data_IF_701090998613
#
_entry.id   IF_701090998613
#
_cell.length_a   1.000
_cell.length_b   1.000
_cell.length_c   1.000
_cell.angle_alpha   90.00
_cell.angle_beta   90.00
_cell.angle_gamma   90.00
#
_symmetry.space_group_name_H-M   'P 1'
#
loop_
_entity.id
_entity.type
_entity.pdbx_description
1 polymer ?
#
# COMPACT_ATOMS: atom_id res chain seq x y z
N UNK A 1 -22.36 -27.35 -24.76
CA UNK A 1 -22.95 -27.99 -25.47
C UNK A 1 -22.28 -29.23 -25.59
N UNK A 2 -21.86 -30.76 -25.18
CA UNK A 2 -20.64 -31.14 -25.44
C UNK A 2 -20.94 -32.27 -26.56
N UNK A 3 -22.15 -31.82 -27.12
CA UNK A 3 -22.53 -32.49 -28.61
C UNK A 3 -21.80 -31.48 -29.73
N UNK A 4 -21.04 -32.22 -30.82
CA UNK A 4 -20.70 -31.69 -31.68
C UNK A 4 -21.70 -31.72 -32.73
N UNK A 5 -22.29 -30.47 -33.41
CA UNK A 5 -23.24 -30.55 -34.37
C UNK A 5 -23.69 -29.62 -35.06
N UNK A 6 -24.26 -29.02 -35.80
CA UNK A 6 -25.16 -27.97 -36.34
C UNK A 6 -26.19 -27.64 -35.24
N UNK A 7 -26.24 -26.64 -34.76
CA UNK A 7 -27.07 -26.17 -33.74
C UNK A 7 -28.30 -24.71 -34.47
N UNK A 8 -29.59 -24.89 -34.26
CA UNK A 8 -30.44 -24.05 -35.42
C UNK A 8 -31.07 -23.24 -33.90
N UNK A 9 -30.48 -22.33 -33.85
CA UNK A 9 -31.25 -21.25 -33.27
C UNK A 9 -32.20 -20.17 -34.19
N UNK A 10 -33.50 -20.62 -33.21
CA UNK A 10 -34.78 -20.62 -33.99
C UNK A 10 -34.95 -18.58 -33.85
N UNK A 11 -35.89 -18.18 -34.61
CA UNK A 11 -35.79 -16.72 -34.05
C UNK A 11 -36.84 -16.09 -32.75
N UNK A 12 -36.09 -15.56 -32.58
CA UNK A 12 -37.14 -15.08 -31.38
C UNK A 12 -37.50 -13.39 -31.26
N UNK A 13 -38.87 -13.82 -30.84
CA UNK A 13 -39.49 -12.61 -31.15
C UNK A 13 -39.75 -11.57 -29.99
N UNK A 14 -39.21 -10.28 -30.65
CA UNK A 14 -39.28 -9.37 -29.84
C UNK A 14 -40.14 -8.32 -29.75
N UNK A 15 -41.00 -7.52 -28.84
CA UNK A 15 -42.40 -6.89 -28.89
C UNK A 15 -41.97 -5.53 -28.22
N UNK A 16 -41.99 -4.55 -29.42
CA UNK A 16 -42.50 -2.89 -28.37
C UNK A 16 -43.49 -2.52 -29.03
N UNK A 17 -43.71 -1.43 -27.59
CA UNK A 17 -45.07 -0.10 -27.73
C UNK A 17 -44.21 0.90 -28.71
N UNK A 18 -44.75 1.22 -29.77
CA UNK A 18 -44.27 2.44 -30.85
C UNK A 18 -45.35 3.18 -30.14
N UNK A 19 -44.66 4.09 -29.65
CA UNK A 19 -45.38 5.33 -28.95
C UNK A 19 -46.03 6.48 -30.99
N UNK A 20 -45.20 6.28 -31.95
CA UNK A 20 -45.69 7.23 -32.95
C UNK A 20 -46.81 6.51 -33.58
N UNK A 21 -46.72 5.00 -33.40
CA UNK A 21 -48.18 4.23 -33.82
C UNK A 21 -48.83 4.17 -33.03
N UNK A 22 -48.85 4.20 -31.57
CA UNK A 22 -49.75 4.00 -30.47
C UNK A 22 -50.24 2.41 -30.40
N UNK A 23 -49.24 1.24 -31.28
CA UNK A 23 -49.17 0.56 -31.65
C UNK A 23 -48.23 -1.13 -30.83
N UNK A 24 -48.47 -1.93 -30.82
CA UNK A 24 -47.72 -2.87 -30.55
C UNK A 24 -46.41 -3.45 -31.61
N UNK A 25 -45.57 -3.17 -31.88
CA UNK A 25 -44.82 -3.52 -33.03
C UNK A 25 -43.90 -5.26 -33.31
N UNK A 26 -44.31 -5.95 -33.47
CA UNK A 26 -43.21 -7.10 -33.38
C UNK A 26 -42.03 -7.17 -34.28
N UNK A 27 -40.64 -7.31 -33.80
CA UNK A 27 -39.55 -7.46 -34.76
C UNK A 27 -39.33 -8.72 -34.44
N UNK A 28 -38.61 -9.67 -35.50
CA UNK A 28 -38.16 -11.06 -35.56
C UNK A 28 -36.90 -11.14 -35.59
N UNK A 29 -35.82 -11.88 -34.48
CA UNK A 29 -34.60 -11.58 -35.47
C UNK A 29 -35.06 -13.16 -36.32
N UNK A 30 -33.92 -12.88 -37.49
CA UNK A 30 -33.26 -14.37 -38.19
C UNK A 30 -33.24 -15.20 -37.25
N UNK A 31 -33.37 -16.25 -37.99
CA UNK A 31 -33.18 -17.43 -37.80
C UNK A 31 -31.54 -18.22 -37.72
N UNK A 32 -30.69 -18.22 -36.81
CA UNK A 32 -28.79 -18.50 -37.54
C UNK A 32 -28.31 -19.89 -36.78
N UNK A 33 -27.43 -20.17 -37.64
CA UNK A 33 -27.04 -21.87 -37.36
C UNK A 33 -25.34 -21.24 -36.88
N UNK A 34 -25.61 -22.08 -35.77
CA UNK A 34 -24.25 -22.32 -35.00
C UNK A 34 -23.19 -23.70 -34.96
N UNK A 35 -22.32 -23.99 -36.28
CA UNK A 35 -21.39 -24.91 -35.97
C UNK A 35 -20.57 -25.00 -35.24
N UNK A 36 -20.72 -26.80 -34.78
CA UNK A 36 -19.89 -26.52 -32.95
C UNK A 36 -19.21 -27.66 -33.65
N UNK A 37 -17.58 -27.64 -33.44
CA UNK A 37 -17.02 -27.97 -33.87
C UNK A 37 -16.72 -29.10 -32.90
N UNK A 38 -16.10 -30.55 -32.83
CA UNK A 38 -15.90 -31.40 -31.47
C UNK A 38 -13.66 -30.57 -31.25
N UNK A 39 -14.24 -30.49 -29.40
CA UNK A 39 -12.68 -30.12 -28.85
C UNK A 39 -12.84 -30.96 -28.16
N UNK A 40 -11.67 -31.37 -28.27
CA UNK A 40 -10.96 -32.37 -27.20
C UNK A 40 -10.34 -31.35 -25.75
N UNK A 41 -10.52 -29.97 -25.75
CA UNK A 41 -10.46 -29.53 -24.37
C UNK A 41 -11.27 -27.73 -24.41
N UNK A 42 -12.00 -27.39 -23.41
CA UNK A 42 -12.85 -26.78 -23.20
C UNK A 42 -12.30 -25.35 -23.81
N UNK A 43 -11.92 -24.45 -24.89
CA UNK A 43 -11.04 -23.20 -25.08
C UNK A 43 -11.76 -22.61 -25.51
N UNK A 44 -12.34 -21.06 -25.13
CA UNK A 44 -12.84 -20.34 -25.57
C UNK A 44 -13.52 -20.48 -26.78
N UNK A 45 -15.10 -20.50 -26.70
CA UNK A 45 -15.38 -20.56 -28.10
C UNK A 45 -15.72 -18.96 -29.00
N UNK A 46 -14.76 -19.01 -29.71
CA UNK A 46 -14.62 -17.91 -30.86
C UNK A 46 -15.79 -18.01 -31.77
N UNK A 47 -17.00 -16.85 -31.25
CA UNK A 47 -18.37 -16.59 -31.77
C UNK A 47 -17.99 -15.76 -33.10
N UNK A 48 -17.95 -16.23 -34.21
CA UNK A 48 -17.50 -15.15 -35.63
C UNK A 48 -18.86 -14.56 -35.59
N UNK A 49 -19.44 -13.51 -35.40
CA UNK A 49 -20.50 -13.21 -35.92
C UNK A 49 -20.34 -12.47 -37.33
N UNK A 50 -20.80 -12.80 -38.10
CA UNK A 50 -20.87 -11.82 -39.60
C UNK A 50 -21.18 -10.50 -39.34
N UNK A 51 -19.98 -9.85 -39.87
CA UNK A 51 -19.75 -8.15 -39.57
C UNK A 51 -21.28 -7.84 -40.31
N UNK A 52 -22.36 -7.20 -39.60
CA UNK A 52 -23.16 -6.96 -39.79
C UNK A 52 -22.93 -5.17 -39.89
N UNK A 53 -23.16 -4.79 -41.25
CA UNK A 53 -23.15 -3.26 -41.22
C UNK A 53 -24.46 -2.43 -40.46
N UNK A 54 -24.34 -3.10 -39.45
CA UNK A 54 -25.48 -1.94 -38.95
C UNK A 54 -25.36 -0.36 -39.07
N UNK A 55 -25.97 -0.21 -40.37
CA UNK A 55 -26.25 1.58 -40.23
C UNK A 55 -27.14 1.65 -39.00
N UNK A 56 -26.42 2.05 -37.67
CA UNK A 56 -26.89 2.61 -36.42
C UNK A 56 -26.86 3.76 -36.81
N UNK A 57 -28.45 4.05 -36.04
CA UNK A 57 -28.72 5.63 -36.39
C UNK A 57 -28.20 6.48 -35.97
N UNK A 58 -27.97 8.15 -36.61
CA UNK A 58 -26.57 9.03 -36.16
C UNK A 58 -26.77 9.23 -34.89
N UNK A 59 -27.41 8.89 -34.32
CA UNK A 59 -28.01 9.04 -32.64
C UNK A 59 -27.26 8.54 -31.42
N UNK A 60 -26.68 7.28 -32.11
CA UNK A 60 -25.85 6.26 -31.62
C UNK A 60 -24.81 6.42 -31.54
N UNK A 61 -23.72 6.94 -30.34
CA UNK A 61 -22.43 7.32 -30.59
C UNK A 61 -22.08 6.27 -30.21
N UNK A 62 -21.65 5.82 -31.05
CA UNK A 62 -20.65 4.02 -30.66
C UNK A 62 -19.73 5.23 -29.85
N UNK A 63 -19.33 5.14 -28.30
CA UNK A 63 -18.60 5.40 -27.66
C UNK A 63 -17.14 4.32 -27.53
N UNK A 64 -16.66 4.16 -29.03
CA UNK A 64 -15.51 3.23 -28.68
C UNK A 64 -14.23 3.03 -28.54
N UNK A 65 -14.08 4.28 -28.14
CA UNK A 65 -12.96 4.97 -27.80
C UNK A 65 -12.63 5.46 -26.05
N UNK A 66 -13.07 4.46 -25.46
CA UNK A 66 -12.37 4.14 -23.67
C UNK A 66 -11.38 3.75 -23.93
N UNK A 67 -10.08 4.58 -24.07
CA UNK A 67 -8.50 4.72 -24.37
C UNK A 67 -7.95 3.62 -22.58
N UNK A 68 -8.72 3.40 -21.96
CA UNK A 68 -8.10 2.53 -20.62
C UNK A 68 -8.69 0.95 -20.96
N UNK A 69 -10.04 1.15 -21.92
CA UNK A 69 -10.57 -0.35 -21.78
C UNK A 69 -9.89 -1.56 -23.14
N UNK A 70 -9.09 -0.84 -24.34
CA UNK A 70 -8.25 -1.87 -25.31
C UNK A 70 -7.36 -1.78 -25.42
N UNK A 71 -7.15 -3.03 -26.22
CA UNK A 71 -5.83 -3.45 -26.31
C UNK A 71 -4.71 -2.65 -26.43
N UNK A 72 -5.14 -1.46 -27.13
CA UNK A 72 -4.15 0.11 -27.45
C UNK A 72 -3.40 0.55 -26.52
N UNK A 73 -3.98 0.44 -25.46
CA UNK A 73 -3.45 0.78 -23.84
C UNK A 73 -2.61 0.02 -23.29
N UNK A 74 -2.20 -1.04 -23.63
CA UNK A 74 -1.04 -1.98 -23.23
C UNK A 74 0.19 -2.11 -24.13
N UNK A 75 -0.56 -1.79 -25.41
CA UNK A 75 0.80 -1.31 -26.39
C UNK A 75 1.05 -0.04 -26.11
N UNK A 76 0.58 1.15 -25.54
CA UNK A 76 0.80 2.67 -25.35
C UNK A 76 2.53 2.45 -24.47
N UNK A 77 3.12 3.19 -24.80
CA UNK A 77 4.24 3.17 -24.49
C UNK A 77 4.59 4.30 -22.88
N UNK A 78 3.48 5.10 -22.61
CA UNK A 78 3.36 5.27 -21.55
C UNK A 78 2.78 4.76 -20.10
N UNK A 79 2.41 3.41 -20.87
CA UNK A 79 1.61 2.10 -19.75
C UNK A 79 2.96 1.63 -19.38
N UNK A 80 4.05 1.15 -20.27
CA UNK A 80 5.02 0.69 -19.85
C UNK A 80 6.25 1.48 -18.93
N UNK A 81 6.39 3.14 -19.71
CA UNK A 81 6.75 4.02 -18.56
C UNK A 81 6.58 4.13 -16.97
N UNK A 82 5.23 4.51 -17.24
CA UNK A 82 4.84 4.09 -15.42
C UNK A 82 4.68 2.88 -14.88
N UNK A 83 4.77 1.75 -15.27
CA UNK A 83 5.25 0.35 -14.84
C UNK A 83 6.59 0.25 -14.67
N UNK A 84 7.34 1.33 -15.30
CA UNK A 84 9.22 1.50 -14.90
C UNK A 84 9.07 2.12 -13.80
N UNK A 85 8.40 3.06 -13.58
CA UNK A 85 8.54 4.83 -12.76
C UNK A 85 8.45 4.16 -11.20
N UNK A 86 8.02 3.01 -10.73
CA UNK A 86 8.29 2.64 -9.23
C UNK A 86 9.84 2.03 -9.57
N UNK A 87 10.46 0.93 -10.38
CA UNK A 87 11.59 0.42 -10.31
C UNK A 87 12.40 1.27 -10.59
N UNK A 88 12.72 2.52 -11.36
CA UNK A 88 13.43 3.79 -11.66
C UNK A 88 13.51 4.25 -10.20
N UNK A 89 12.40 4.75 -9.58
CA UNK A 89 12.38 5.26 -8.26
C UNK A 89 13.02 4.34 -7.01
N UNK A 90 12.58 3.34 -7.30
CA UNK A 90 13.82 2.24 -6.14
C UNK A 90 15.03 2.04 -6.71
N UNK A 91 15.59 2.17 -7.74
CA UNK A 91 16.52 2.06 -8.40
C UNK A 91 17.37 3.79 -8.27
N UNK A 92 16.79 4.77 -8.26
CA UNK A 92 17.38 6.11 -7.92
C UNK A 92 17.92 6.20 -5.94
N UNK A 93 16.62 5.58 -5.39
CA UNK A 93 16.73 5.59 -4.04
C UNK A 93 17.90 4.15 -3.81
N UNK A 94 17.57 3.52 -4.22
CA UNK A 94 18.96 2.35 -4.23
C UNK A 94 20.16 3.14 -4.29
N UNK A 95 20.77 3.63 -5.33
CA UNK A 95 21.79 4.46 -5.67
C UNK A 95 21.87 5.27 -4.94
N UNK A 96 20.97 5.89 -4.45
CA UNK A 96 21.16 7.34 -3.13
C UNK A 96 21.65 6.78 -1.77
N UNK A 97 21.09 5.68 -1.68
CA UNK A 97 21.27 5.52 -0.56
C UNK A 97 22.73 4.37 -0.34
N UNK A 98 23.49 3.91 -1.20
CA UNK A 98 24.60 2.91 -1.81
C UNK A 98 25.60 3.94 -2.23
N UNK A 99 25.22 5.19 -2.58
CA UNK A 99 26.57 6.34 -2.72
C UNK A 99 26.33 6.95 -1.03
N UNK A 100 25.39 7.20 -0.76
CA UNK A 100 25.07 7.94 0.75
C UNK A 100 25.26 6.41 1.97
N UNK A 101 25.50 5.44 1.43
CA UNK A 101 25.30 4.49 2.42
C UNK A 101 27.04 3.55 2.63
N UNK A 102 27.92 3.71 1.49
CA UNK A 102 29.46 3.51 1.61
C UNK A 102 29.94 4.51 2.09
N UNK A 103 29.42 5.52 2.51
CA UNK A 103 29.38 6.95 3.74
C UNK A 103 29.19 6.38 5.29
N UNK A 104 29.45 5.75 5.69
CA UNK A 104 28.91 5.39 6.85
C UNK A 104 27.32 4.61 7.13
N UNK A 105 27.82 3.22 7.28
CA UNK A 105 26.92 2.98 8.55
C UNK A 105 27.38 3.82 9.62
N UNK A 106 26.19 4.58 9.52
CA UNK A 106 26.46 5.38 11.46
C UNK A 106 26.16 3.87 12.06
N UNK A 107 27.25 3.64 12.67
CA UNK A 107 27.66 3.25 13.65
C UNK A 107 27.22 4.45 14.44
N UNK A 108 25.94 4.63 15.15
CA UNK A 108 26.17 5.84 15.79
C UNK A 108 27.61 5.64 16.73
N UNK A 109 28.21 6.45 16.78
CA UNK A 109 29.77 7.31 16.97
C UNK A 109 29.25 6.93 18.39
N UNK A 110 29.50 5.95 19.35
CA UNK A 110 29.54 5.61 20.54
C UNK A 110 30.41 6.87 20.97
N UNK A 111 29.56 7.88 21.16
CA UNK A 111 30.18 9.25 21.52
C UNK A 111 30.11 8.48 23.16
N UNK A 112 31.05 7.99 23.56
CA UNK A 112 30.51 7.56 25.03
C UNK A 112 30.75 8.93 26.26
N UNK A 113 29.21 9.39 26.08
CA UNK A 113 28.46 9.92 26.99
C UNK A 113 29.52 9.50 28.35
N UNK A 114 30.54 10.63 28.71
CA UNK A 114 31.16 10.10 29.98
C UNK A 114 30.46 10.02 30.84
N UNK A 115 30.62 9.21 31.95
CA UNK A 115 29.61 9.27 32.89
C UNK A 115 29.41 10.36 34.07
N UNK A 116 30.40 11.44 33.98
CA UNK A 116 30.09 12.37 34.61
C UNK A 116 29.58 13.72 33.49
N UNK A 117 29.56 13.51 32.25
CA UNK A 117 28.36 13.99 31.55
C UNK A 117 27.38 13.81 31.48
N UNK A 118 26.76 12.86 31.93
CA UNK A 118 25.32 11.67 32.08
C UNK A 118 25.14 12.37 33.56
N UNK A 119 25.93 12.14 34.87
CA UNK A 119 25.53 12.76 35.86
C UNK A 119 25.45 14.19 35.81
N UNK A 120 26.06 15.37 35.02
CA UNK A 120 26.16 16.47 35.37
C UNK A 120 24.74 16.40 34.06
N UNK A 121 24.11 16.37 32.90
CA UNK A 121 22.80 16.88 32.39
C UNK A 121 21.82 16.38 32.89
N UNK A 122 21.49 15.06 34.12
CA UNK A 122 20.63 14.29 35.04
C UNK A 122 20.41 15.53 35.96
N UNK A 123 21.19 16.13 36.59
CA UNK A 123 21.41 17.11 37.85
C UNK A 123 20.55 18.65 37.17
N UNK A 124 20.99 18.47 35.72
CA UNK A 124 20.25 19.72 35.03
C UNK A 124 19.07 19.61 34.62
N UNK A 125 18.24 18.74 34.35
CA UNK A 125 16.73 18.20 34.55
C UNK A 125 16.15 18.56 35.52
N UNK A 126 14.89 19.46 34.77
CA UNK A 126 13.96 20.46 35.87
C UNK A 126 12.48 20.66 34.84
N UNK A 127 11.54 19.68 35.46
CA UNK A 127 10.47 20.17 35.00
C UNK A 127 9.23 19.61 35.27
N UNK A 128 8.28 19.15 34.37
CA UNK A 128 7.16 18.27 34.96
C UNK A 128 7.99 16.68 34.88
N UNK A 129 7.02 15.88 35.94
CA UNK A 129 7.36 14.40 35.66
C UNK A 129 7.99 13.66 34.13
N UNK A 130 6.71 14.36 33.35
CA UNK A 130 6.74 13.60 31.81
C UNK A 130 8.32 14.44 31.14
N UNK A 131 8.12 15.89 31.46
CA UNK A 131 9.61 16.29 31.07
C UNK A 131 10.74 15.79 31.30
N UNK A 132 10.93 15.47 32.59
CA UNK A 132 11.77 14.80 33.58
C UNK A 132 12.20 13.37 32.29
N UNK A 133 11.00 12.46 32.59
CA UNK A 133 11.29 10.82 32.38
C UNK A 133 11.68 11.03 30.42
N UNK A 134 11.63 12.00 29.76
CA UNK A 134 11.32 12.10 28.26
C UNK A 134 12.73 12.92 28.01
N UNK A 135 13.27 13.55 29.02
CA UNK A 135 14.78 14.67 28.73
C UNK A 135 15.87 13.22 29.52
N UNK A 136 15.43 12.66 30.39
CA UNK A 136 16.11 11.08 31.02
C UNK A 136 16.31 10.22 29.70
N UNK A 137 15.13 9.69 28.91
CA UNK A 137 14.99 9.05 28.37
C UNK A 137 16.23 9.71 27.27
N UNK A 138 16.06 10.65 26.68
CA UNK A 138 16.67 11.08 25.35
C UNK A 138 18.32 11.21 25.74
N UNK A 139 18.44 11.17 27.10
CA UNK A 139 20.11 11.04 27.56
C UNK A 139 20.40 9.58 27.53
N UNK A 140 19.86 8.44 27.89
CA UNK A 140 20.13 7.59 28.33
C UNK A 140 20.34 7.15 26.86
N UNK A 141 19.23 7.08 25.63
CA UNK A 141 19.30 6.54 24.60
C UNK A 141 20.94 7.27 23.99
N UNK A 142 21.35 8.61 24.23
CA UNK A 142 22.37 8.84 23.56
C UNK A 142 23.51 8.60 24.58
N UNK A 143 23.24 7.95 25.67
CA UNK A 143 24.23 7.33 26.29
C UNK A 143 24.95 5.84 25.96
N UNK A 144 25.82 5.34 25.70
CA UNK A 144 26.37 4.09 25.53
C UNK A 144 26.12 2.88 26.09
N UNK A 145 25.39 3.19 27.09
CA UNK A 145 24.92 2.05 28.09
C UNK A 145 24.03 0.78 27.57
N UNK A 146 24.67 -0.22 28.14
CA UNK A 146 23.81 -1.42 27.56
C UNK A 146 22.50 -1.60 28.12
N UNK A 147 21.48 -0.81 27.60
CA UNK A 147 19.72 -0.83 27.89
C UNK A 147 19.19 -1.89 27.82
N UNK A 148 19.22 -2.82 27.28
CA UNK A 148 19.01 -3.98 27.13
C UNK A 148 18.98 -5.11 27.90
N UNK A 149 20.05 -4.52 29.00
CA UNK A 149 20.51 -5.44 29.88
C UNK A 149 19.89 -4.81 31.37
N UNK A 150 19.62 -5.68 32.45
CA UNK A 150 19.21 -5.43 33.94
C UNK A 150 20.68 -4.63 34.36
N UNK A 151 20.75 -3.48 35.49
CA UNK A 151 19.19 -3.07 35.84
C UNK A 151 18.27 -1.55 34.90
N UNK A 152 19.46 -1.78 33.47
CA UNK A 152 19.13 -0.06 32.76
C UNK A 152 17.91 -0.52 32.22
N UNK A 153 17.05 -1.91 32.10
CA UNK A 153 16.02 -2.20 31.21
C UNK A 153 14.92 -2.46 32.24
N UNK A 154 15.02 -2.38 33.46
CA UNK A 154 13.38 -2.22 34.94
C UNK A 154 13.93 -0.78 35.02
N UNK A 155 14.75 0.16 34.58
CA UNK A 155 14.65 1.13 34.92
C UNK A 155 14.07 2.55 33.96
N UNK A 156 14.29 1.62 32.11
CA UNK A 156 14.04 2.63 31.30
C UNK A 156 11.99 2.32 31.33
N UNK A 157 11.70 0.79 31.72
CA UNK A 157 10.51 0.89 31.77
C UNK A 157 9.59 1.15 32.90
N UNK A 158 10.45 1.60 34.03
CA UNK A 158 9.93 2.65 35.00
C UNK A 158 9.59 4.13 34.65
N UNK A 159 10.92 4.71 33.75
CA UNK A 159 10.66 6.08 33.25
C UNK A 159 9.65 6.29 32.47
N UNK A 160 9.28 4.95 31.52
CA UNK A 160 8.11 5.13 30.72
C UNK A 160 6.70 5.09 30.98
N UNK A 161 6.80 3.91 32.39
CA UNK A 161 5.43 4.58 33.46
C UNK A 161 5.54 5.78 34.21
N UNK A 162 6.50 6.31 34.26
CA UNK A 162 5.75 7.52 34.97
C UNK A 162 6.01 8.84 34.17
N UNK A 163 6.08 9.06 32.95
CA UNK A 163 5.39 9.24 31.77
C UNK A 163 4.34 9.58 31.47
N UNK A 164 3.60 8.82 32.39
CA UNK A 164 2.16 8.72 32.14
C UNK A 164 1.16 8.81 33.60
N UNK A 165 2.25 8.61 34.68
CA UNK A 165 1.17 8.90 35.91
C UNK A 165 1.38 9.90 36.24
N UNK A 166 0.05 10.70 37.45
CA UNK A 166 -0.01 11.95 37.77
C UNK A 166 0.15 12.31 38.67
N UNK A 167 0.91 11.76 39.46
CA UNK A 167 1.99 12.11 41.02
C UNK A 167 3.04 12.77 40.85
N UNK A 168 3.23 14.04 40.95
CA UNK A 168 4.53 14.42 40.77
C UNK A 168 5.36 14.32 41.74
N UNK A 169 5.55 13.44 42.17
CA UNK A 169 6.86 12.97 43.15
C UNK A 169 7.86 11.73 42.32
N UNK A 170 7.52 11.35 41.51
CA UNK A 170 7.79 9.85 41.36
C UNK A 170 9.28 10.50 39.96
N UNK A 171 8.98 11.35 39.53
CA UNK A 171 10.37 12.00 38.63
C UNK A 171 11.23 12.08 39.20
N UNK A 172 11.58 12.30 40.60
CA UNK A 172 12.68 13.08 41.28
C UNK A 172 13.49 12.15 42.11
N UNK A 173 12.28 10.58 41.95
CA UNK A 173 13.17 9.27 42.76
C UNK A 173 13.59 8.89 42.05
N UNK A 174 12.98 8.82 40.48
CA UNK A 174 13.91 7.62 39.28
C UNK A 174 15.23 8.45 38.68
N UNK A 175 15.04 10.11 39.24
CA UNK A 175 16.35 10.70 39.26
C UNK A 175 17.48 10.81 40.02
N UNK A 176 16.89 10.37 41.30
CA UNK A 176 18.24 9.91 42.39
C UNK A 176 18.58 8.15 42.39
N UNK A 177 17.48 7.34 41.86
CA UNK A 177 17.33 6.22 41.36
C UNK A 177 18.97 5.79 40.11
N UNK A 178 18.67 6.70 38.67
CA UNK A 178 19.67 7.30 37.84
C UNK A 178 21.05 7.39 38.38
N UNK A 179 20.91 8.10 39.73
CA UNK A 179 22.70 8.63 40.17
C UNK A 179 22.79 7.70 40.81
N UNK A 180 22.26 6.79 41.24
CA UNK A 180 22.82 5.60 42.41
C UNK A 180 23.34 4.51 41.24
N UNK A 181 22.32 4.11 40.47
CA UNK A 181 22.88 3.00 39.33
C UNK A 181 24.31 3.63 38.49
N UNK A 182 24.39 4.88 38.20
CA UNK A 182 25.28 5.32 37.44
C UNK A 182 26.68 5.56 38.36
N UNK A 183 26.40 5.44 39.80
CA UNK A 183 27.42 6.05 40.35
C UNK A 183 28.14 4.21 41.16
N UNK A 184 27.43 3.51 40.87
CA UNK A 184 27.66 1.69 41.29
C UNK A 184 28.37 1.51 39.88
N UNK A 185 28.50 1.60 38.68
CA UNK A 185 29.01 1.56 37.59
C UNK A 185 30.86 1.87 37.53
#
# INVERSE_FOLDING_TARGET
PNQPGNFVIDAIPLSYFDVGLSDYVSLSTAPFSVVVAPADEISQAEVIFPSVSEDAPDWVEESGDYWLAGNSFVESVFFWLFWLLPVFIFGVVAVVRFLSGNGRVSGQRDVKFSKRKLIRSVRLVAGDNREVAEQILGLLGSSGLPLGEEPWRGFCIDLENARYAPDGELGEDLKQRLLDMVAEL
#
